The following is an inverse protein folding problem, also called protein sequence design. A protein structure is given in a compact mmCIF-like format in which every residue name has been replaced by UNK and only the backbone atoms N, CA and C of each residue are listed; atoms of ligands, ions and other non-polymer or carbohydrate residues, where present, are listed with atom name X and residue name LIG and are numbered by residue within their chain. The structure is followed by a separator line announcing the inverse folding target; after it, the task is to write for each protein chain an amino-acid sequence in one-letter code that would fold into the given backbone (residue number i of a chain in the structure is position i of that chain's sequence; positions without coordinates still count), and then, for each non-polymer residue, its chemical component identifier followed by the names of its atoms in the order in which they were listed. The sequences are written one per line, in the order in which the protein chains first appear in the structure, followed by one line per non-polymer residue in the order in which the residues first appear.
data_IF_629660323974
#
_entry.id   IF_629660323974
#
_cell.length_a   1.000
_cell.length_b   1.000
_cell.length_c   1.000
_cell.angle_alpha   90.00
_cell.angle_beta   90.00
_cell.angle_gamma   90.00
#
_symmetry.space_group_name_H-M   'P 1'
#
loop_
_entity.id
_entity.type
_entity.pdbx_description
1 polymer ?
#
# COMPACT_ATOMS: atom_id res chain seq x y z
N UNK A 1 -3.58 -42.51 7.28
CA UNK A 1 -3.44 -42.53 8.07
C UNK A 1 -4.12 -42.09 8.94
N UNK A 2 -5.19 -42.16 9.29
CA UNK A 2 -6.47 -40.97 10.10
C UNK A 2 -5.18 -41.12 11.64
N UNK A 3 -5.42 -40.34 12.40
CA UNK A 3 -5.13 -39.90 13.77
C UNK A 3 -5.78 -41.31 14.81
N UNK A 4 -4.45 -41.69 15.33
CA UNK A 4 -4.68 -43.12 16.71
C UNK A 4 -4.27 -42.49 18.01
N UNK A 5 -4.67 -43.03 18.64
CA UNK A 5 -4.17 -42.79 20.44
C UNK A 5 -3.17 -44.00 20.41
N UNK A 6 -2.47 -43.65 22.01
CA UNK A 6 -1.67 -44.73 22.34
C UNK A 6 -2.36 -45.71 23.32
N UNK A 7 -2.32 -46.86 23.71
CA UNK A 7 -2.53 -47.56 24.73
C UNK A 7 -3.01 -47.13 26.15
N UNK A 8 -1.96 -45.91 26.68
CA UNK A 8 -2.42 -44.92 27.32
C UNK A 8 -3.06 -43.68 27.37
N UNK A 9 -3.93 -43.94 26.29
CA UNK A 9 -4.75 -42.58 25.67
C UNK A 9 -4.35 -41.56 25.19
N UNK A 10 -2.64 -41.47 25.34
CA UNK A 10 -2.17 -40.06 24.35
C UNK A 10 -2.47 -40.12 22.84
N UNK A 11 -2.56 -38.78 22.44
CA UNK A 11 -2.91 -38.54 21.11
C UNK A 11 -1.55 -38.93 19.75
N UNK A 12 -1.45 -39.24 19.14
CA UNK A 12 -0.60 -39.66 17.72
C UNK A 12 -0.47 -38.56 16.71
N UNK A 13 0.66 -38.04 16.89
CA UNK A 13 0.98 -36.67 15.57
C UNK A 13 1.68 -37.33 14.92
N UNK A 14 1.64 -37.11 13.48
CA UNK A 14 2.15 -36.94 12.13
C UNK A 14 3.46 -35.94 12.44
N UNK A 15 4.25 -36.66 12.16
CA UNK A 15 5.59 -35.25 12.04
C UNK A 15 6.67 -35.19 14.06
N UNK A 16 6.00 -35.79 14.72
CA UNK A 16 6.48 -36.21 15.57
C UNK A 16 8.00 -37.49 15.60
N UNK A 17 8.98 -36.85 15.56
CA UNK A 17 10.42 -38.04 15.53
C UNK A 17 10.77 -38.68 16.36
N UNK A 18 10.74 -38.32 17.96
CA UNK A 18 11.30 -39.28 18.63
C UNK A 18 10.28 -40.17 19.29
N UNK A 19 10.94 -41.61 19.64
CA UNK A 19 10.07 -42.84 20.01
C UNK A 19 9.67 -42.69 20.96
N UNK A 20 10.16 -41.70 22.08
CA UNK A 20 9.36 -41.33 23.24
C UNK A 20 8.29 -40.12 23.33
N UNK A 21 7.91 -39.75 24.56
CA UNK A 21 6.52 -38.68 24.02
C UNK A 21 7.22 -37.40 24.68
N UNK A 22 6.98 -36.47 23.26
CA UNK A 22 7.12 -35.25 23.48
C UNK A 22 6.03 -34.21 23.99
N UNK A 23 6.57 -32.99 24.79
CA UNK A 23 5.30 -32.11 25.14
C UNK A 23 5.45 -31.00 24.18
N UNK A 24 4.53 -31.14 22.96
CA UNK A 24 4.69 -29.68 22.39
C UNK A 24 3.46 -28.94 22.53
N UNK A 25 3.67 -27.74 22.55
CA UNK A 25 3.07 -26.31 22.53
C UNK A 25 1.70 -26.57 21.57
N UNK A 26 0.46 -26.51 22.12
CA UNK A 26 -0.69 -26.63 21.27
C UNK A 26 -1.65 -25.57 21.70
N UNK A 27 -1.49 -24.84 20.27
CA UNK A 27 -2.02 -23.43 19.57
C UNK A 27 -3.33 -23.63 18.71
N UNK A 28 -4.36 -24.21 18.29
CA UNK A 28 -5.11 -24.55 17.72
C UNK A 28 -5.17 -25.98 17.12
N UNK A 29 -4.13 -26.87 17.45
CA UNK A 29 -4.05 -27.95 17.17
C UNK A 29 -5.09 -29.27 17.28
N UNK A 30 -5.62 -30.32 16.52
CA UNK A 30 -6.55 -31.12 16.68
C UNK A 30 -6.33 -31.99 17.91
N UNK A 31 -5.72 -31.95 18.92
CA UNK A 31 -5.41 -33.11 19.74
C UNK A 31 -5.73 -32.03 21.21
N UNK A 32 -6.06 -30.88 21.15
CA UNK A 32 -5.85 -29.82 22.20
C UNK A 32 -7.16 -28.97 22.12
N UNK A 33 -8.27 -29.11 23.01
CA UNK A 33 -9.12 -27.85 22.55
C UNK A 33 -9.26 -26.84 23.38
N UNK A 34 -8.70 -25.71 23.24
CA UNK A 34 -8.67 -24.02 23.99
C UNK A 34 -9.83 -24.14 24.74
N UNK A 35 -9.59 -23.88 26.03
CA UNK A 35 -11.17 -23.09 26.55
C UNK A 35 -11.35 -21.44 26.81
N UNK A 36 -10.01 -20.96 26.41
CA UNK A 36 -10.50 -19.27 26.23
C UNK A 36 -9.35 -19.09 24.83
N UNK A 37 -10.01 -18.13 23.94
CA UNK A 37 -8.89 -17.58 23.27
C UNK A 37 -7.73 -17.31 23.29
N UNK A 38 -6.84 -17.33 22.60
CA UNK A 38 -5.00 -17.40 22.87
C UNK A 38 -4.43 -18.61 23.89
N UNK A 39 -5.67 -19.33 24.55
CA UNK A 39 -4.67 -20.25 25.59
C UNK A 39 -4.10 -21.34 24.82
N UNK A 40 -2.58 -21.46 25.12
CA UNK A 40 -1.66 -22.61 24.42
C UNK A 40 -1.26 -22.91 25.77
N UNK A 41 -1.20 -24.45 25.17
CA UNK A 41 -1.09 -25.46 26.51
C UNK A 41 0.20 -26.52 26.42
N UNK A 42 1.29 -26.71 27.01
CA UNK A 42 2.29 -27.76 26.62
C UNK A 42 1.59 -29.27 26.90
N UNK A 43 0.66 -30.49 26.07
CA UNK A 43 0.47 -31.30 26.28
C UNK A 43 1.53 -32.77 25.96
N UNK A 44 1.51 -33.98 26.57
CA UNK A 44 2.62 -34.91 26.03
C UNK A 44 1.84 -35.72 24.54
N UNK A 45 2.21 -35.77 23.68
CA UNK A 45 2.26 -35.76 22.24
C UNK A 45 2.73 -37.67 21.64
N UNK A 46 2.93 -38.57 21.42
CA UNK A 46 3.41 -39.64 20.87
C UNK A 46 3.77 -39.59 19.37
N UNK A 47 5.10 -39.96 18.66
CA UNK A 47 4.88 -40.07 17.14
C UNK A 47 3.80 -41.05 16.71
N UNK A 48 3.41 -40.04 15.72
CA UNK A 48 3.31 -41.40 14.06
C UNK A 48 3.92 -41.80 13.68
N UNK A 49 4.12 -42.76 13.86
CA UNK A 49 4.44 -44.67 13.50
C UNK A 49 2.97 -45.53 13.80
N UNK A 50 2.21 -45.77 12.50
CA UNK A 50 1.15 -46.41 13.06
C UNK A 50 1.29 -47.86 12.33
N UNK A 51 1.93 -49.15 12.49
CA UNK A 51 1.95 -50.54 11.72
C UNK A 51 1.13 -50.67 10.51
N UNK A 52 -0.09 -49.95 11.20
CA UNK A 52 -1.81 -50.47 10.88
C UNK A 52 -2.18 -48.93 9.81
N UNK A 53 -2.66 -49.76 8.90
CA UNK A 53 -3.14 -48.87 7.74
C UNK A 53 -4.68 -48.97 7.99
N UNK A 54 -5.44 -48.25 8.94
CA UNK A 54 -6.80 -48.20 8.88
C UNK A 54 -7.76 -47.26 7.82
N UNK A 55 -7.89 -47.27 7.45
CA UNK A 55 -8.31 -46.65 6.30
C UNK A 55 -8.78 -46.78 4.99
N UNK A 56 -9.74 -47.08 4.35
CA UNK A 56 -10.07 -48.10 2.99
C UNK A 56 -10.25 -46.35 2.10
N UNK A 57 -9.55 -46.54 1.53
CA UNK A 57 -9.31 -45.62 0.12
C UNK A 57 -10.33 -45.70 -0.95
N UNK A 58 -9.85 -47.36 -0.77
CA UNK A 58 -10.50 -47.41 -2.47
C UNK A 58 -11.41 -49.10 -1.86
N UNK A 59 -12.93 -48.86 -2.92
CA UNK A 59 -13.18 -50.76 -2.78
C UNK A 59 -12.56 -51.99 -2.94
N UNK A 60 -12.55 -52.96 -2.40
CA UNK A 60 -11.94 -53.91 -3.39
C UNK A 60 -12.97 -55.12 -3.44
N UNK A 61 -12.12 -56.11 -4.22
CA UNK A 61 -13.22 -57.28 -4.92
C UNK A 61 -14.33 -58.11 -3.87
N UNK A 62 -13.92 -58.04 -2.40
CA UNK A 62 -14.94 -58.78 -1.71
C UNK A 62 -15.35 -57.73 -0.81
N UNK A 63 -16.75 -58.20 -0.74
CA UNK A 63 -17.57 -56.97 -0.05
C UNK A 63 -17.11 -57.60 1.66
N UNK A 64 -17.04 -56.42 2.38
CA UNK A 64 -17.12 -56.53 3.93
C UNK A 64 -18.18 -56.36 4.30
N UNK A 65 -19.42 -57.56 5.31
CA UNK A 65 -20.29 -57.53 5.96
C UNK A 65 -19.89 -56.17 7.22
N UNK A 66 -21.37 -55.68 7.17
CA UNK A 66 -21.19 -54.58 8.49
C UNK A 66 -20.39 -53.40 8.12
N UNK A 67 -20.28 -53.73 7.06
CA UNK A 67 -19.35 -51.96 6.44
C UNK A 67 -19.41 -51.26 5.18
N UNK A 68 -20.49 -52.18 4.03
CA UNK A 68 -20.87 -52.25 3.33
C UNK A 68 -22.23 -52.45 3.11
N UNK A 69 -22.82 -53.50 3.84
CA UNK A 69 -24.68 -53.34 4.06
C UNK A 69 -25.38 -52.11 4.68
N UNK A 70 -24.75 -51.34 4.89
CA UNK A 70 -25.55 -50.77 5.73
C UNK A 70 -25.72 -49.05 4.81
N UNK A 71 -26.33 -48.27 4.19
CA UNK A 71 -25.78 -47.55 3.23
C UNK A 71 -26.49 -45.83 4.42
N UNK A 72 -25.54 -45.49 5.33
CA UNK A 72 -26.11 -44.34 5.89
C UNK A 72 -26.11 -43.26 5.27
N UNK A 73 -27.71 -42.45 5.10
CA UNK A 73 -27.68 -41.18 4.59
C UNK A 73 -27.26 -40.38 5.18
N UNK A 74 -27.06 -39.12 4.83
CA UNK A 74 -26.15 -37.85 5.32
C UNK A 74 -27.23 -37.25 5.99
N UNK A 75 -27.07 -36.49 7.34
CA UNK A 75 -28.34 -36.19 8.58
C UNK A 75 -28.24 -34.47 8.19
N UNK A 76 -27.63 -33.81 7.56
CA UNK A 76 -27.95 -32.72 7.36
C UNK A 76 -27.83 -32.69 5.40
N UNK A 77 -28.82 -31.32 4.99
CA UNK A 77 -28.70 -30.86 3.93
C UNK A 77 -28.05 -30.22 3.54
N UNK A 78 -27.60 -29.49 2.71
CA UNK A 78 -26.84 -28.59 2.18
C UNK A 78 -27.44 -26.60 2.72
N UNK A 79 -27.23 -25.88 3.51
CA UNK A 79 -27.50 -25.04 4.22
C UNK A 79 -27.81 -23.99 2.78
N UNK A 80 -26.44 -22.94 2.42
CA UNK A 80 -26.52 -22.36 1.83
C UNK A 80 -26.67 -22.46 0.00
N UNK A 81 -27.57 -20.93 0.03
CA UNK A 81 -27.67 -20.94 -1.40
C UNK A 81 -27.19 -21.24 -2.56
N UNK A 82 -25.57 -21.34 -2.48
CA UNK A 82 -24.64 -21.94 -3.35
C UNK A 82 -24.28 -23.46 -3.17
N UNK A 83 -24.02 -23.75 -2.07
CA UNK A 83 -24.27 -25.42 -2.25
C UNK A 83 -25.15 -26.07 -2.38
N UNK A 84 -26.98 -25.43 -1.93
CA UNK A 84 -27.72 -25.99 -2.61
C UNK A 84 -28.16 -25.93 -4.03
N UNK A 85 -27.74 -24.87 -4.80
CA UNK A 85 -27.43 -24.67 -6.63
C UNK A 85 -26.94 -26.10 -6.69
N UNK A 86 -25.67 -26.12 -5.86
CA UNK A 86 -24.57 -27.04 -6.70
C UNK A 86 -25.07 -28.37 -6.38
N UNK A 87 -26.02 -28.70 -5.33
CA UNK A 87 -26.41 -30.54 -5.35
C UNK A 87 -27.33 -30.72 -6.06
N UNK A 88 -28.26 -29.56 -6.36
CA UNK A 88 -29.50 -29.87 -7.31
C UNK A 88 -29.12 -29.52 -9.11
N UNK A 89 -27.74 -28.99 -9.07
CA UNK A 89 -27.34 -28.20 -10.66
C UNK A 89 -28.29 -27.20 -11.10
N UNK A 90 -28.83 -26.31 -10.38
CA UNK A 90 -29.89 -25.38 -10.39
C UNK A 90 -29.18 -24.16 -10.66
N UNK A 91 -29.76 -23.36 -12.27
CA UNK A 91 -29.22 -22.20 -12.70
C UNK A 91 -29.04 -21.05 -11.43
N UNK A 92 -29.00 -19.54 -11.68
CA UNK A 92 -29.15 -18.46 -10.84
C UNK A 92 -30.46 -17.89 -10.53
N UNK A 93 -31.14 -18.25 -11.89
CA UNK A 93 -32.43 -17.25 -11.83
C UNK A 93 -33.46 -18.01 -10.94
N UNK A 94 -33.14 -19.76 -11.12
CA UNK A 94 -33.96 -20.09 -9.84
C UNK A 94 -33.57 -20.35 -8.79
N UNK A 95 -32.82 -19.38 -7.82
CA UNK A 95 -32.32 -19.21 -6.65
C UNK A 95 -33.36 -17.95 -5.94
N UNK A 96 -34.41 -18.81 -5.03
CA UNK A 96 -35.54 -18.03 -4.38
C UNK A 96 -35.01 -17.92 -3.07
N UNK A 97 -33.66 -18.02 -2.90
CA UNK A 97 -33.62 -17.41 -1.53
C UNK A 97 -32.66 -15.79 -1.54
N UNK A 98 -33.06 -15.32 -2.15
CA UNK A 98 -32.76 -13.22 -2.23
C UNK A 98 -34.02 -12.94 -2.06
N UNK A 99 -33.78 -12.98 -0.33
CA UNK A 99 -34.91 -11.80 0.45
C UNK A 99 -34.91 -10.36 -0.04
N UNK A 100 -36.21 -10.03 -0.13
CA UNK A 100 -37.34 -8.52 -0.67
C UNK A 100 -35.64 -7.67 0.79
N UNK A 101 -35.56 -8.03 1.85
CA UNK A 101 -35.28 -7.10 2.95
C UNK A 101 -33.68 -7.12 2.33
N UNK A 102 -32.72 -7.82 1.81
CA UNK A 102 -31.43 -7.86 0.91
C UNK A 102 -31.55 -6.52 0.26
N UNK A 103 -32.44 -6.62 -0.85
CA UNK A 103 -32.85 -5.62 -1.32
C UNK A 103 -32.92 -4.24 -1.25
N UNK A 104 -33.53 -4.12 -0.26
CA UNK A 104 -33.65 -2.99 0.67
C UNK A 104 -32.24 -2.64 1.72
N UNK A 105 -31.64 -3.29 2.80
CA UNK A 105 -30.46 -3.20 2.55
C UNK A 105 -29.51 -2.67 1.63
N UNK A 106 -29.39 -2.91 0.69
CA UNK A 106 -28.56 -2.85 -0.42
C UNK A 106 -28.72 -1.55 -0.98
N UNK A 107 -30.18 -0.96 -1.24
CA UNK A 107 -30.30 0.70 -1.74
C UNK A 107 -30.38 1.49 -0.17
N UNK A 108 -30.54 0.91 1.02
CA UNK A 108 -30.25 1.94 2.06
C UNK A 108 -28.51 1.94 2.08
N UNK A 109 -28.06 1.02 1.79
CA UNK A 109 -26.70 1.43 1.99
C UNK A 109 -25.91 2.72 0.98
N UNK A 110 -26.51 2.46 -0.31
CA UNK A 110 -26.45 3.12 -1.52
C UNK A 110 -26.94 4.54 -1.06
N UNK A 111 -28.14 4.59 -0.59
CA UNK A 111 -28.64 5.89 -0.11
C UNK A 111 -27.82 6.71 1.02
N UNK A 112 -27.28 5.85 1.78
CA UNK A 112 -26.07 6.29 2.95
C UNK A 112 -24.98 6.96 2.09
N UNK A 113 -24.65 6.48 1.54
CA UNK A 113 -23.76 6.80 0.46
C UNK A 113 -23.90 8.10 -0.11
N UNK A 114 -24.82 8.54 -0.98
CA UNK A 114 -25.72 9.54 -2.03
C UNK A 114 -25.86 10.62 -0.73
N UNK A 115 -26.18 10.52 0.62
CA UNK A 115 -26.77 11.32 1.32
C UNK A 115 -24.84 11.92 2.05
N UNK A 116 -24.35 11.10 2.54
CA UNK A 116 -22.79 11.38 2.83
C UNK A 116 -22.14 12.67 2.14
N UNK A 117 -21.49 12.04 0.65
CA UNK A 117 -21.23 13.04 -0.60
C UNK A 117 -21.78 14.37 -0.52
N UNK A 118 -23.43 14.34 -0.12
CA UNK A 118 -24.03 15.51 -0.70
C UNK A 118 -23.67 16.34 0.52
N UNK A 119 -23.92 16.00 1.98
CA UNK A 119 -23.58 16.83 2.99
C UNK A 119 -21.89 17.27 2.85
N UNK A 120 -20.85 16.30 2.73
CA UNK A 120 -19.62 16.94 2.37
C UNK A 120 -19.77 17.85 1.36
N UNK A 121 -20.27 17.85 0.24
CA UNK A 121 -20.01 18.83 -0.79
C UNK A 121 -20.75 20.16 -0.12
N UNK A 122 -21.86 20.09 0.66
CA UNK A 122 -22.29 21.23 1.35
C UNK A 122 -21.84 22.10 2.22
N UNK A 123 -21.01 20.89 3.19
CA UNK A 123 -19.88 21.17 3.74
C UNK A 123 -18.69 22.16 3.42
N UNK A 124 -18.28 21.36 2.25
CA UNK A 124 -17.10 22.42 1.42
C UNK A 124 -17.78 23.40 0.76
N UNK A 125 -19.04 23.56 0.15
CA UNK A 125 -19.22 25.05 -0.25
C UNK A 125 -20.02 26.16 0.36
N UNK A 126 -20.01 25.68 1.82
CA UNK A 126 -20.00 26.56 3.16
C UNK A 126 -18.70 27.22 3.42
N UNK A 127 -17.80 26.57 3.98
CA UNK A 127 -16.36 26.54 3.94
C UNK A 127 -15.82 27.28 2.97
N UNK A 128 -16.17 27.18 1.21
CA UNK A 128 -15.74 27.99 0.62
C UNK A 128 -16.29 29.31 0.05
N UNK A 129 -16.66 29.77 0.43
CA UNK A 129 -17.83 31.12 0.75
C UNK A 129 -17.33 31.64 1.90
N UNK A 130 -17.47 30.77 2.80
CA UNK A 130 -16.69 32.19 4.36
C UNK A 130 -15.33 32.40 4.26
N UNK A 131 -14.47 31.26 3.29
CA UNK A 131 -12.84 31.66 3.20
C UNK A 131 -13.28 32.82 2.26
N UNK A 132 -13.75 32.90 0.57
CA UNK A 132 -14.33 33.92 -0.09
C UNK A 132 -14.58 35.16 0.49
N UNK A 133 -15.76 35.41 1.38
CA UNK A 133 -15.76 36.69 2.50
C UNK A 133 -14.07 37.03 3.04
N UNK A 134 -13.70 35.97 4.01
CA UNK A 134 -12.39 35.78 4.79
C UNK A 134 -11.50 37.06 3.53
N UNK A 135 -10.98 36.35 2.34
CA UNK A 135 -9.98 36.97 1.34
C UNK A 135 -10.83 38.73 1.01
N UNK A 136 -11.81 38.52 0.63
CA UNK A 136 -12.60 39.89 0.47
C UNK A 136 -12.30 41.05 0.99
N UNK A 137 -12.52 40.58 2.63
CA UNK A 137 -12.22 41.56 3.82
C UNK A 137 -10.56 42.01 4.19
N UNK A 138 -10.13 40.98 3.72
CA UNK A 138 -8.56 41.14 4.02
C UNK A 138 -7.62 42.18 2.33
N UNK A 139 -8.61 41.66 1.42
CA UNK A 139 -7.89 42.76 0.31
C UNK A 139 -8.49 43.99 0.84
N UNK A 140 -9.82 44.27 0.83
CA UNK A 140 -10.05 45.90 0.90
C UNK A 140 -9.10 46.41 2.30
N UNK A 141 -9.17 45.78 3.06
CA UNK A 141 -8.13 45.79 4.71
C UNK A 141 -6.81 46.41 3.61
N UNK A 142 -6.13 45.59 3.50
CA UNK A 142 -4.99 46.00 2.51
C UNK A 142 -5.14 46.61 1.56
N UNK A 143 -5.88 47.17 0.54
CA UNK A 143 -6.27 48.50 -0.14
C UNK A 143 -6.40 49.54 0.53
N UNK A 144 -6.97 50.06 1.76
CA UNK A 144 -7.02 51.05 3.10
C UNK A 144 -5.82 50.96 3.75
N UNK A 145 -4.99 50.34 4.02
CA UNK A 145 -3.51 50.49 4.36
C UNK A 145 -2.89 51.23 3.00
N UNK A 146 -2.75 50.70 2.39
CA UNK A 146 -1.96 51.02 0.86
C UNK A 146 -2.86 52.59 0.45
N UNK A 147 -3.69 52.95 0.50
CA UNK A 147 -4.26 54.17 0.58
C UNK A 147 -3.63 55.05 1.12
N UNK A 148 -3.86 54.66 2.77
CA UNK A 148 -2.95 55.53 3.77
C UNK A 148 -1.86 55.77 3.79
N UNK A 149 -0.94 54.64 3.37
CA UNK A 149 0.31 55.26 3.18
C UNK A 149 0.55 56.02 2.20
N UNK A 150 1.06 57.71 2.28
CA UNK A 150 1.46 58.47 1.82
C UNK A 150 2.83 58.08 0.73
N UNK A 151 2.81 58.19 -0.50
CA UNK A 151 3.93 57.91 -1.27
C UNK A 151 4.93 58.96 -0.81
N UNK A 152 5.89 57.83 -0.34
CA UNK A 152 7.09 58.38 -0.04
C UNK A 152 7.91 58.66 -1.31
N UNK A 153 8.67 60.11 -1.41
CA UNK A 153 9.18 61.34 -2.43
C UNK A 153 10.75 60.84 -1.98
N UNK A 154 11.12 59.61 -2.26
CA UNK A 154 12.12 59.18 -2.42
C UNK A 154 12.57 58.82 -3.90
N UNK A 155 12.80 60.37 -4.03
CA UNK A 155 13.53 59.96 -5.83
C UNK A 155 14.53 58.65 -5.82
N UNK A 156 13.96 57.29 -6.05
CA UNK A 156 14.95 56.46 -6.46
C UNK A 156 15.33 57.23 -7.97
N UNK A 157 16.61 57.64 -7.62
CA UNK A 157 17.71 57.70 -9.21
C UNK A 157 17.33 56.72 -9.48
N UNK A 158 17.11 56.49 -11.22
CA UNK A 158 16.96 55.05 -11.81
C UNK A 158 18.75 54.45 -12.54
N UNK A 159 19.07 53.48 -10.98
CA UNK A 159 19.94 52.76 -11.08
C UNK A 159 19.32 51.90 -11.35
N UNK A 160 19.43 51.27 -12.59
CA UNK A 160 19.85 49.92 -13.24
C UNK A 160 20.00 49.16 -12.45
N UNK A 161 19.51 48.88 -11.27
CA UNK A 161 19.81 47.37 -10.39
C UNK A 161 19.03 46.44 -11.09
N UNK A 162 19.52 45.26 -11.85
CA UNK A 162 18.83 44.27 -12.48
C UNK A 162 17.93 43.70 -10.93
N UNK A 163 16.53 43.41 -11.15
CA UNK A 163 15.78 42.95 -10.31
C UNK A 163 16.61 41.75 -9.36
N UNK A 164 16.69 42.08 -7.85
CA UNK A 164 17.04 41.27 -7.05
C UNK A 164 16.48 39.77 -7.33
N UNK A 165 15.49 39.54 -7.80
CA UNK A 165 15.12 38.24 -8.39
C UNK A 165 16.18 37.36 -9.88
N UNK A 166 16.59 38.02 -10.20
CA UNK A 166 18.16 37.72 -11.38
C UNK A 166 19.02 37.27 -10.29
N UNK A 167 19.53 37.95 -9.19
CA UNK A 167 20.80 37.29 -8.45
C UNK A 167 20.04 36.56 -7.08
N UNK A 168 19.00 36.28 -7.27
CA UNK A 168 18.72 35.27 -6.21
C UNK A 168 18.68 33.45 -7.44
N UNK A 169 19.00 33.46 -8.42
CA UNK A 169 19.09 32.36 -9.20
C UNK A 169 20.65 32.41 -10.32
N UNK A 170 21.00 31.85 -9.27
CA UNK A 170 22.56 31.30 -9.88
C UNK A 170 23.51 31.86 -11.02
N UNK A 171 24.55 32.75 -10.17
CA UNK A 171 25.46 32.56 -10.07
C UNK A 171 26.77 31.68 -9.00
N UNK A 172 26.38 31.72 -7.89
CA UNK A 172 27.62 30.93 -7.26
C UNK A 172 27.86 29.67 -6.99
N UNK A 173 26.76 28.91 -7.54
CA UNK A 173 27.29 27.50 -7.93
C UNK A 173 28.44 27.41 -8.76
N UNK A 174 27.79 27.75 -10.09
CA UNK A 174 28.88 27.79 -11.29
C UNK A 174 30.13 27.99 -10.13
N UNK A 175 30.47 29.74 -10.05
CA UNK A 175 31.86 30.19 -9.45
C UNK A 175 32.59 29.52 -8.24
N UNK A 176 31.59 28.67 -7.84
CA UNK A 176 32.12 27.78 -6.38
C UNK A 176 32.62 26.30 -7.63
N UNK A 177 31.88 25.71 -8.29
CA UNK A 177 32.55 24.56 -9.17
C UNK A 177 33.47 25.15 -10.11
N UNK A 178 33.77 26.14 -10.84
CA UNK A 178 35.23 26.89 -11.31
C UNK A 178 36.00 26.80 -10.36
N UNK A 179 36.25 27.32 -9.06
CA UNK A 179 36.49 27.53 -7.98
C UNK A 179 37.14 26.02 -7.48
N UNK A 180 36.50 24.97 -7.55
CA UNK A 180 36.89 23.62 -7.12
C UNK A 180 37.72 23.05 -8.18
N UNK A 181 37.35 23.43 -9.25
CA UNK A 181 37.73 22.45 -10.58
C UNK A 181 39.30 23.01 -11.12
N UNK A 182 39.13 24.61 -10.44
CA UNK A 182 40.88 24.53 -10.31
C UNK A 182 41.65 24.44 -9.51
N UNK A 183 41.30 23.95 -8.33
CA UNK A 183 42.41 22.96 -7.58
C UNK A 183 42.15 21.54 -7.36
N UNK A 184 41.38 21.08 -8.20
CA UNK A 184 41.11 19.53 -8.01
C UNK A 184 41.63 18.75 -8.97
N UNK A 185 42.42 17.70 -8.86
CA UNK A 185 43.46 17.17 -9.42
C UNK A 185 42.81 15.61 -10.46
N UNK A 186 41.12 15.37 -9.53
CA UNK A 186 40.58 14.78 -10.06
C UNK A 186 38.97 15.34 -9.97
N UNK A 187 38.92 15.27 -11.07
CA UNK A 187 36.79 15.83 -11.60
C UNK A 187 35.96 14.51 -11.36
N UNK A 188 35.24 15.02 -10.38
CA UNK A 188 34.04 14.15 -9.97
C UNK A 188 33.47 13.87 -11.05
N UNK A 189 32.75 12.07 -10.98
CA UNK A 189 31.80 11.93 -12.41
C UNK A 189 30.58 12.19 -11.70
N UNK A 190 30.18 12.59 -11.23
CA UNK A 190 28.07 12.53 -10.56
C UNK A 190 28.69 13.68 -9.22
N UNK A 191 27.68 14.65 -9.71
CA UNK A 191 27.16 15.96 -9.06
C UNK A 191 25.79 15.52 -8.31
N UNK A 192 25.52 15.58 -6.61
CA UNK A 192 24.61 15.41 -6.76
C UNK A 192 23.63 17.07 -5.72
N UNK A 193 22.38 17.04 -6.52
CA UNK A 193 21.17 18.13 -6.63
C UNK A 193 20.29 18.05 -6.12
N UNK A 194 19.58 19.15 -5.22
CA UNK A 194 18.15 19.45 -5.05
C UNK A 194 17.96 19.74 -5.92
N UNK A 195 16.98 19.12 -6.87
CA UNK A 195 16.65 19.03 -8.53
C UNK A 195 14.70 19.25 -7.87
N UNK A 196 13.85 20.32 -8.27
CA UNK A 196 12.61 20.39 -7.89
C UNK A 196 11.77 20.42 -9.53
N UNK A 197 10.88 20.23 -9.69
CA UNK A 197 10.02 20.24 -10.80
C UNK A 197 10.10 22.04 -11.07
N UNK A 198 9.69 22.95 -10.18
CA UNK A 198 9.47 23.98 -9.69
C UNK A 198 10.69 25.20 -10.21
N UNK A 199 11.88 23.93 -9.75
CA UNK A 199 13.47 24.68 -10.12
C UNK A 199 14.10 24.37 -10.62
N UNK A 200 14.57 24.00 -11.47
CA UNK A 200 15.14 22.86 -12.79
C UNK A 200 16.63 23.32 -13.04
N UNK A 201 17.18 24.69 -12.79
CA UNK A 201 18.43 25.08 -12.86
C UNK A 201 19.19 24.82 -14.21
N UNK A 202 18.47 25.28 -15.39
CA UNK A 202 18.86 24.55 -16.57
C UNK A 202 20.50 25.07 -17.10
N UNK A 203 20.78 26.26 -16.53
CA UNK A 203 22.34 26.68 -16.89
C UNK A 203 23.00 26.00 -15.93
N UNK A 204 23.04 25.37 -14.80
CA UNK A 204 24.17 24.76 -14.26
C UNK A 204 24.09 23.17 -14.78
N UNK A 205 23.05 22.70 -15.75
CA UNK A 205 22.85 21.22 -15.52
C UNK A 205 23.59 21.79 -17.32
N UNK A 206 23.91 22.55 -17.86
CA UNK A 206 24.48 22.98 -19.57
C UNK A 206 26.13 22.86 -19.08
N UNK A 207 26.56 23.90 -17.80
CA UNK A 207 27.61 23.73 -17.37
C UNK A 207 28.44 22.36 -17.02
N UNK A 208 27.48 21.44 -15.98
CA UNK A 208 27.84 20.17 -16.06
C UNK A 208 28.28 18.91 -17.16
N UNK A 209 27.55 19.36 -18.03
CA UNK A 209 27.34 18.51 -19.40
C UNK A 209 28.86 18.63 -20.23
N UNK A 210 29.15 20.21 -20.28
CA UNK A 210 30.30 20.71 -20.59
C UNK A 210 31.72 20.12 -20.15
N UNK A 211 31.39 19.89 -18.73
CA UNK A 211 32.61 19.80 -17.89
C UNK A 211 32.73 18.19 -17.65
N UNK A 212 31.48 17.56 -18.40
CA UNK A 212 31.38 15.75 -18.54
C UNK A 212 31.11 15.14 -17.22
N UNK A 213 30.70 16.30 -16.52
CA UNK A 213 29.95 15.69 -15.01
C UNK A 213 28.48 15.25 -14.84
N UNK A 214 28.02 14.03 -14.43
CA UNK A 214 26.56 13.81 -14.55
C UNK A 214 25.78 14.57 -13.27
N UNK A 215 24.68 15.10 -13.68
CA UNK A 215 23.57 15.46 -12.56
C UNK A 215 23.25 14.51 -12.08
N UNK A 216 23.06 13.78 -10.75
CA UNK A 216 21.75 12.91 -10.31
C UNK A 216 21.20 13.86 -8.99
N UNK A 217 20.06 13.64 -9.36
CA UNK A 217 19.13 14.26 -8.06
C UNK A 217 18.54 13.73 -7.29
N UNK A 218 18.90 14.13 -5.72
CA UNK A 218 18.59 13.52 -4.18
C UNK A 218 17.05 12.64 -4.09
N UNK A 219 16.37 13.72 -4.56
CA UNK A 219 14.79 13.03 -4.96
C UNK A 219 14.23 13.35 -5.77
N UNK A 220 13.81 12.84 -7.33
CA UNK A 220 13.25 13.31 -7.93
C UNK A 220 11.21 13.28 -7.82
N UNK A 221 11.39 13.10 -6.83
CA UNK A 221 9.17 12.78 -6.48
C UNK A 221 9.20 13.78 -4.98
N UNK A 222 10.18 14.25 -4.23
CA UNK A 222 10.05 14.93 -2.77
C UNK A 222 9.26 14.04 -1.86
N UNK A 223 9.33 14.61 -0.67
CA UNK A 223 8.63 13.48 0.12
C UNK A 223 7.23 13.25 -0.07
N UNK A 224 6.89 12.00 0.27
CA UNK A 224 6.00 11.34 -0.28
C UNK A 224 4.60 11.55 0.79
N UNK A 225 4.93 12.78 1.75
CA UNK A 225 4.07 13.49 2.45
C UNK A 225 3.28 14.54 2.05
N UNK A 226 3.65 14.82 0.83
CA UNK A 226 3.15 16.48 0.46
C UNK A 226 1.59 16.42 0.23
N UNK A 227 0.67 17.47 0.35
CA UNK A 227 -0.72 17.36 0.57
C UNK A 227 -1.58 17.59 -0.77
N UNK A 228 -0.61 18.01 -1.98
CA UNK A 228 -1.40 17.79 -3.53
C UNK A 228 -1.10 16.56 -4.09
N UNK A 229 -2.03 15.84 -3.83
CA UNK A 229 -2.55 14.73 -4.73
C UNK A 229 -1.90 14.73 -6.29
N UNK A 230 -1.31 15.58 -6.72
CA UNK A 230 -1.02 15.76 -8.28
C UNK A 230 0.16 14.71 -8.73
N UNK A 231 0.74 14.20 -8.54
CA UNK A 231 2.17 13.07 -8.57
C UNK A 231 2.03 12.16 -9.61
N UNK A 232 0.69 12.23 -9.92
CA UNK A 232 0.81 11.15 -11.58
C UNK A 232 0.80 11.75 -12.97
N UNK A 233 0.65 12.89 -12.75
CA UNK A 233 0.19 13.33 -14.36
C UNK A 233 1.33 14.15 -14.79
N UNK A 234 2.60 14.30 -14.43
CA UNK A 234 3.20 15.35 -15.13
C UNK A 234 4.49 13.83 -15.17
N UNK A 235 4.71 12.85 -15.24
CA UNK A 235 5.49 11.99 -14.93
C UNK A 235 6.40 11.36 -16.36
N UNK A 236 5.64 12.14 -17.60
CA UNK A 236 6.31 11.31 -18.82
C UNK A 236 7.10 12.12 -19.78
N UNK A 237 7.43 13.87 -19.82
CA UNK A 237 8.58 14.21 -20.47
C UNK A 237 9.28 15.29 -19.24
N UNK A 238 9.40 15.16 -18.12
CA UNK A 238 10.49 15.61 -17.41
C UNK A 238 11.29 14.42 -16.79
N UNK A 239 10.63 13.11 -16.50
CA UNK A 239 11.42 12.24 -15.66
C UNK A 239 12.61 11.58 -17.08
N UNK A 240 12.26 11.65 -17.97
CA UNK A 240 13.44 11.50 -19.52
C UNK A 240 14.02 12.20 -19.09
N UNK A 241 14.16 13.42 -18.72
CA UNK A 241 15.68 14.07 -19.09
C UNK A 241 16.36 13.91 -17.53
N UNK A 242 15.72 13.44 -16.28
CA UNK A 242 16.24 13.08 -14.91
C UNK A 242 16.89 11.92 -14.77
N UNK A 243 16.36 10.95 -15.47
CA UNK A 243 17.20 9.84 -15.19
C UNK A 243 18.03 8.42 -16.13
N UNK A 244 18.76 9.70 -17.62
CA UNK A 244 19.64 9.26 -18.63
C UNK A 244 20.69 8.94 -17.99
N UNK A 245 21.61 7.91 -17.58
CA UNK A 245 22.88 7.56 -17.73
C UNK A 245 23.42 7.41 -15.44
N UNK A 246 23.55 6.09 -15.48
CA UNK A 246 24.33 5.06 -14.84
C UNK A 246 25.01 4.08 -15.96
N UNK A 247 25.88 3.35 -16.08
CA UNK A 247 26.77 2.35 -16.68
C UNK A 247 25.61 1.24 -16.63
N UNK A 248 24.78 0.59 -17.46
CA UNK A 248 24.17 -0.70 -17.37
C UNK A 248 25.59 -1.69 -17.28
N UNK A 249 25.73 -1.90 -16.13
CA UNK A 249 26.61 -3.53 -15.29
C UNK A 249 25.98 -4.19 -16.11
N UNK A 250 26.22 -5.12 -16.89
CA UNK A 250 25.81 -6.47 -17.54
C UNK A 250 25.76 -7.82 -16.19
N UNK A 251 24.63 -8.06 -15.84
CA UNK A 251 24.73 -9.20 -15.29
C UNK A 251 25.68 -10.16 -15.50
N UNK A 252 26.66 -10.36 -14.65
CA UNK A 252 27.72 -11.96 -14.46
C UNK A 252 26.75 -12.39 -13.20
N UNK A 253 26.04 -13.69 -13.90
CA UNK A 253 25.95 -14.83 -13.25
C UNK A 253 26.06 -15.17 -11.73
#
# INVERSE_FOLDING_TARGET
MTTSSTSQGFPVRPGVLPSYRVKLLCDGHSYYRARRTGDRKRKPVHRGIVNTIIGTAKQGAISVPGLMNNILHQGLGPKPATNIRRFFSWNKEDDTLVTPIRFQRRRDIHSLKHRRIEHQKEQKMEFDVHIAKRVSEDKAKLAAVKASQKPSSHKSGSWAFPSLWSYLTIPCCIKFFEEILSTAKVTPTVNQLDRYLHNPQLNLLAYLKSEVIAAQAYSPLGPTNSPSGTGHILLGQAVTELVSFGPETEDRR
#
